data_IF_637547681210
#
_entry.id   IF_637547681210
#
_cell.length_a   1.000
_cell.length_b   1.000
_cell.length_c   1.000
_cell.angle_alpha   90.00
_cell.angle_beta   90.00
_cell.angle_gamma   90.00
#
_symmetry.space_group_name_H-M   'P 1'
#
loop_
_entity.id
_entity.type
_entity.pdbx_description
1 polymer ?
#
# COMPACT_ATOMS: atom_id res chain seq x y z
N UNK A 1 42.21 22.43 10.92
CA UNK A 1 41.24 21.83 12.12
C UNK A 1 40.22 22.73 11.65
N UNK A 2 39.01 22.20 11.72
CA UNK A 2 37.59 22.76 11.37
C UNK A 2 36.81 22.69 12.96
N UNK A 3 36.29 23.12 13.79
CA UNK A 3 35.73 23.03 14.83
C UNK A 3 34.21 23.37 14.00
N UNK A 4 33.45 21.97 14.27
CA UNK A 4 32.11 22.30 13.72
C UNK A 4 31.38 22.58 15.20
N UNK A 5 31.27 24.15 15.34
CA UNK A 5 29.84 24.28 16.13
C UNK A 5 28.68 24.08 15.48
N UNK A 6 27.71 22.89 16.22
CA UNK A 6 25.86 22.96 15.72
C UNK A 6 25.37 23.26 16.38
N UNK A 7 24.93 24.83 16.16
CA UNK A 7 23.63 25.48 17.01
C UNK A 7 22.50 24.37 17.01
N UNK A 8 21.56 24.02 18.25
CA UNK A 8 20.55 23.66 18.13
C UNK A 8 19.44 24.48 19.08
N UNK A 9 18.54 25.13 18.51
CA UNK A 9 17.88 26.37 18.90
C UNK A 9 16.88 25.47 19.97
N UNK A 10 16.79 25.44 20.80
CA UNK A 10 15.62 24.40 21.51
C UNK A 10 15.05 26.01 22.20
N UNK A 11 13.35 26.23 21.92
CA UNK A 11 12.83 27.28 22.22
C UNK A 11 11.83 26.87 23.74
N UNK A 12 12.13 26.88 24.84
CA UNK A 12 11.18 26.71 26.04
C UNK A 12 10.93 28.30 26.70
N UNK A 13 10.00 28.65 27.04
CA UNK A 13 9.78 29.78 27.21
C UNK A 13 9.83 30.08 29.07
N UNK A 14 9.83 28.37 30.08
CA UNK A 14 9.75 29.27 31.13
C UNK A 14 10.70 27.52 32.00
N UNK A 15 11.48 28.04 32.08
CA UNK A 15 12.36 27.83 33.24
C UNK A 15 13.63 28.23 33.83
N UNK A 16 14.20 28.02 35.11
CA UNK A 16 15.16 29.19 35.36
C UNK A 16 16.68 28.43 34.75
N UNK A 17 17.61 29.36 34.51
CA UNK A 17 18.82 28.54 34.18
C UNK A 17 19.66 27.81 35.22
N UNK A 18 19.82 26.45 34.73
CA UNK A 18 20.70 25.59 35.19
C UNK A 18 21.03 25.15 34.22
N UNK A 19 22.75 25.93 33.75
CA UNK A 19 23.43 25.56 32.48
C UNK A 19 24.23 23.71 32.99
N UNK A 20 23.06 22.87 32.70
CA UNK A 20 23.36 21.40 32.50
C UNK A 20 23.98 21.55 31.11
N UNK A 21 25.75 21.41 31.23
CA UNK A 21 26.33 20.55 30.29
C UNK A 21 25.61 19.65 29.79
N UNK A 22 25.14 19.25 28.80
CA UNK A 22 25.41 18.37 27.61
C UNK A 22 26.41 17.67 28.21
N UNK A 23 27.11 16.91 28.52
CA UNK A 23 28.12 15.79 28.85
C UNK A 23 27.42 14.86 27.93
N UNK A 24 27.91 15.26 26.35
CA UNK A 24 28.19 13.92 25.73
C UNK A 24 29.69 13.37 26.49
N UNK A 25 28.80 11.98 26.38
CA UNK A 25 29.99 11.11 27.14
C UNK A 25 31.29 11.13 26.65
N UNK A 26 32.19 11.92 27.53
CA UNK A 26 33.58 11.85 26.35
C UNK A 26 34.44 10.75 26.21
N UNK A 27 33.52 9.42 26.64
CA UNK A 27 34.08 8.07 26.09
C UNK A 27 33.27 7.70 24.78
N UNK A 28 32.33 8.09 24.68
CA UNK A 28 31.61 7.97 23.09
C UNK A 28 32.11 8.65 22.07
N UNK A 29 32.33 9.94 22.28
CA UNK A 29 32.97 10.40 20.78
C UNK A 29 34.12 9.72 20.59
N UNK A 30 35.33 9.77 21.08
CA UNK A 30 36.39 8.66 20.25
C UNK A 30 36.57 7.71 20.01
N UNK A 31 35.47 6.61 20.57
CA UNK A 31 34.59 5.54 20.09
C UNK A 31 34.02 5.59 18.62
N UNK A 32 33.10 6.95 18.77
CA UNK A 32 32.94 7.26 16.86
C UNK A 32 33.54 7.57 16.35
N UNK A 33 34.43 8.86 16.77
CA UNK A 33 35.37 8.97 15.38
C UNK A 33 36.68 7.74 15.01
N UNK A 34 36.95 7.10 15.87
CA UNK A 34 37.86 5.60 15.89
C UNK A 34 36.56 4.77 14.56
N UNK A 35 35.43 4.97 14.77
CA UNK A 35 34.70 3.95 14.13
C UNK A 35 34.77 4.60 12.59
N UNK A 36 34.39 5.88 12.45
CA UNK A 36 34.13 6.87 11.17
C UNK A 36 35.75 6.91 10.56
N UNK A 37 36.79 6.88 11.23
CA UNK A 37 37.78 6.52 10.53
C UNK A 37 37.93 5.00 9.96
N UNK A 38 37.41 4.04 10.86
CA UNK A 38 37.16 2.94 10.10
C UNK A 38 37.31 2.84 8.68
N UNK A 39 38.37 1.90 8.05
CA UNK A 39 38.03 1.68 6.31
C UNK A 39 37.02 1.29 5.81
N UNK A 40 36.45 0.20 6.79
CA UNK A 40 34.75 -0.06 5.94
C UNK A 40 33.88 1.14 5.78
N UNK A 41 33.81 2.23 7.00
CA UNK A 41 32.72 3.19 6.99
C UNK A 41 33.44 3.94 5.94
N UNK A 42 35.14 4.72 5.86
CA UNK A 42 35.10 5.43 4.82
C UNK A 42 34.88 5.08 3.30
N UNK A 43 34.96 3.33 3.38
CA UNK A 43 34.30 2.81 1.71
C UNK A 43 32.61 3.10 1.53
N UNK A 44 32.17 2.11 2.67
CA UNK A 44 30.42 2.65 2.45
C UNK A 44 30.16 3.95 2.39
N UNK A 45 31.17 5.03 2.88
CA UNK A 45 30.05 6.30 2.89
C UNK A 45 31.06 7.45 1.49
N UNK A 46 31.92 6.82 0.52
CA UNK A 46 32.09 7.26 -0.40
C UNK A 46 31.31 6.44 -1.27
N UNK A 47 31.14 5.11 -1.38
CA UNK A 47 30.39 4.50 -1.94
C UNK A 47 28.47 5.23 -1.96
N UNK A 48 28.10 6.19 -0.73
CA UNK A 48 26.62 6.74 -0.39
C UNK A 48 26.84 7.70 -1.02
N UNK A 49 28.15 8.45 -0.96
CA UNK A 49 28.33 9.86 -1.63
C UNK A 49 28.51 9.58 -3.47
N UNK A 50 29.31 8.76 -3.74
CA UNK A 50 28.53 8.64 -4.88
C UNK A 50 27.39 8.25 -5.50
N UNK A 51 26.83 7.02 -5.03
CA UNK A 51 25.25 7.04 -5.01
C UNK A 51 24.16 8.74 -5.30
N UNK A 52 25.00 9.55 -3.80
CA UNK A 52 23.97 10.66 -4.26
C UNK A 52 24.44 11.39 -4.85
N UNK A 53 24.93 11.42 -5.84
CA UNK A 53 25.47 11.76 -6.71
C UNK A 53 25.49 11.31 -8.13
N UNK A 54 24.71 10.38 -8.36
CA UNK A 54 24.76 9.37 -9.44
C UNK A 54 23.52 10.48 -10.09
N UNK A 55 22.70 10.85 -10.04
CA UNK A 55 22.18 11.66 -11.24
C UNK A 55 22.54 12.94 -12.34
N UNK A 56 21.45 12.84 -13.42
CA UNK A 56 21.73 13.49 -14.11
C UNK A 56 22.92 14.79 -14.01
N UNK A 57 23.60 15.02 -14.51
CA UNK A 57 24.82 16.09 -14.32
C UNK A 57 25.49 16.05 -13.13
N UNK A 58 25.68 14.90 -12.48
CA UNK A 58 26.27 15.07 -11.18
C UNK A 58 25.37 15.84 -10.04
N UNK A 59 24.04 15.97 -10.00
CA UNK A 59 22.87 16.73 -9.46
C UNK A 59 22.87 15.45 -8.59
N UNK A 60 21.76 15.99 -7.34
CA UNK A 60 21.12 14.96 -6.38
C UNK A 60 19.61 14.73 -6.64
N UNK A 61 19.05 13.88 -6.69
CA UNK A 61 17.56 13.44 -6.77
C UNK A 61 17.31 14.00 -8.15
N UNK A 62 16.69 12.97 -8.78
CA UNK A 62 15.60 13.04 -10.15
C UNK A 62 14.33 13.45 -10.02
N UNK A 63 14.02 13.37 -8.85
CA UNK A 63 12.56 13.56 -8.55
C UNK A 63 12.32 14.51 -7.60
N UNK A 64 10.93 15.16 -7.45
CA UNK A 64 10.75 15.85 -6.04
C UNK A 64 9.55 15.40 -4.82
N UNK A 65 9.59 13.83 -5.42
CA UNK A 65 8.61 13.09 -4.39
C UNK A 65 8.94 13.55 -2.75
N UNK A 66 10.39 13.60 -2.48
CA UNK A 66 10.70 13.51 -1.07
C UNK A 66 10.73 12.33 -0.44
N UNK A 67 10.10 11.87 0.64
CA UNK A 67 10.33 10.88 1.58
C UNK A 67 9.09 10.02 0.99
N UNK A 68 7.97 10.69 0.71
CA UNK A 68 6.91 10.24 0.12
C UNK A 68 6.25 9.40 -1.08
N UNK A 69 6.16 7.88 -0.90
CA UNK A 69 6.15 6.94 -2.06
C UNK A 69 5.12 7.80 -3.16
N UNK A 70 5.66 7.06 -4.48
CA UNK A 70 4.61 7.28 -5.58
C UNK A 70 3.12 6.69 -5.15
N UNK A 71 3.16 5.87 -4.56
CA UNK A 71 1.90 5.02 -4.32
C UNK A 71 0.65 6.08 -3.24
N UNK A 72 1.36 6.92 -2.57
CA UNK A 72 0.80 7.82 -1.60
C UNK A 72 0.48 9.38 -2.37
N UNK A 73 1.25 9.93 -3.49
CA UNK A 73 1.44 10.53 -4.83
C UNK A 73 0.25 9.91 -5.21
N UNK A 74 0.11 9.46 -5.59
CA UNK A 74 -1.08 8.92 -6.60
C UNK A 74 -2.43 9.07 -5.91
N UNK A 75 -2.44 8.59 -4.76
CA UNK A 75 -3.67 8.86 -3.78
C UNK A 75 -3.93 10.47 -3.41
N UNK A 76 -2.59 10.99 -2.88
CA UNK A 76 -2.96 12.44 -3.03
C UNK A 76 -3.68 13.17 -4.28
N UNK A 77 -3.38 12.63 -5.30
CA UNK A 77 -3.60 13.07 -6.82
C UNK A 77 -5.22 13.03 -7.17
N UNK A 78 -5.22 11.45 -6.57
CA UNK A 78 -6.49 11.33 -6.91
C UNK A 78 -7.64 12.47 -6.10
N UNK A 79 -7.20 12.75 -4.79
CA UNK A 79 -8.41 13.80 -3.80
C UNK A 79 -8.27 14.94 -4.47
N UNK A 80 -6.95 15.73 -5.10
CA UNK A 80 -6.56 16.79 -5.92
C UNK A 80 -7.38 16.66 -7.52
N UNK A 81 -7.12 16.01 -7.72
CA UNK A 81 -7.67 15.86 -9.40
C UNK A 81 -9.33 15.52 -9.12
N UNK A 82 -10.24 14.69 -8.06
CA UNK A 82 -11.53 14.06 -8.39
C UNK A 82 -11.87 13.15 -9.41
N UNK A 83 -10.43 12.77 -9.90
CA UNK A 83 -10.75 11.43 -10.70
C UNK A 83 -9.08 10.53 -10.14
N UNK A 84 -9.83 9.29 -10.85
CA UNK A 84 -8.26 8.24 -10.24
C UNK A 84 -7.58 9.30 -11.27
N UNK A 85 -5.74 9.39 -10.85
CA UNK A 85 -4.71 9.77 -11.78
C UNK A 85 -4.18 8.97 -12.73
N UNK A 86 -3.46 8.68 -13.71
CA UNK A 86 -2.73 8.09 -14.64
C UNK A 86 -1.33 8.36 -14.32
N UNK A 87 -0.61 7.25 -14.70
CA UNK A 87 0.71 7.37 -14.74
C UNK A 87 1.23 8.26 -15.12
N UNK A 88 1.03 8.95 -16.30
CA UNK A 88 1.59 10.42 -16.96
C UNK A 88 0.95 11.71 -16.03
N UNK A 89 -0.01 11.47 -15.22
CA UNK A 89 -0.03 12.82 -13.93
C UNK A 89 0.62 12.33 -12.30
N UNK A 90 1.02 11.12 -12.38
CA UNK A 90 2.23 10.72 -10.85
C UNK A 90 3.58 11.67 -11.66
N UNK A 91 4.04 10.89 -12.42
CA UNK A 91 5.09 11.42 -13.19
C UNK A 91 5.28 13.12 -13.10
N UNK A 92 3.82 13.23 -13.90
CA UNK A 92 4.22 15.05 -13.84
C UNK A 92 4.71 15.68 -12.32
N UNK A 93 3.74 15.36 -11.60
CA UNK A 93 3.60 15.87 -10.57
C UNK A 93 5.11 15.41 -9.89
N UNK A 94 5.80 14.54 -9.67
CA UNK A 94 6.43 14.24 -9.10
C UNK A 94 8.20 14.27 -9.72
N UNK A 95 8.09 14.67 -11.02
CA UNK A 95 9.25 15.50 -11.73
C UNK A 95 9.47 16.59 -12.35
N UNK A 96 8.01 17.38 -11.65
CA UNK A 96 8.21 18.97 -11.61
C UNK A 96 8.64 19.67 -10.22
N UNK A 97 9.31 20.57 -10.68
CA UNK A 97 9.81 21.86 -9.49
C UNK A 97 8.26 22.25 -8.51
N UNK A 98 8.40 22.44 -7.33
CA UNK A 98 7.49 22.28 -6.59
C UNK A 98 5.95 21.62 -6.81
N UNK A 99 6.01 20.36 -7.50
CA UNK A 99 4.44 20.36 -8.52
C UNK A 99 4.09 21.23 -9.40
N UNK A 100 4.61 22.31 -9.61
CA UNK A 100 4.18 23.00 -10.43
C UNK A 100 3.73 22.54 -11.77
N UNK A 101 4.05 21.19 -12.13
CA UNK A 101 3.46 20.60 -13.37
C UNK A 101 3.69 21.30 -14.66
N UNK A 102 4.88 22.30 -14.68
CA UNK A 102 5.28 22.99 -15.82
C UNK A 102 6.68 22.84 -15.99
N UNK A 103 7.09 22.56 -14.88
CA UNK A 103 9.15 22.62 -14.86
C UNK A 103 9.52 21.87 -14.06
N UNK A 104 9.63 21.03 -15.26
CA UNK A 104 10.93 20.01 -14.89
C UNK A 104 12.00 20.11 -14.43
N UNK A 105 12.38 19.00 -13.58
CA UNK A 105 13.54 19.23 -12.93
C UNK A 105 15.04 18.87 -13.42
N UNK A 106 14.65 17.73 -14.69
CA UNK A 106 15.89 16.63 -15.29
C UNK A 106 15.03 17.25 -16.78
N UNK A 107 16.35 17.06 -17.81
CA UNK A 107 16.28 16.79 -19.05
C UNK A 107 15.20 15.73 -19.70
N UNK A 108 15.84 14.77 -19.26
CA UNK A 108 14.73 13.48 -19.81
C UNK A 108 12.99 13.21 -19.30
N UNK A 109 13.20 14.14 -18.40
CA UNK A 109 11.61 13.62 -17.42
C UNK A 109 10.64 14.58 -18.39
N UNK A 110 11.41 16.06 -19.17
CA UNK A 110 10.97 16.59 -19.98
C UNK A 110 10.81 15.88 -21.54
N UNK A 111 11.56 15.46 -21.88
CA UNK A 111 11.83 14.99 -23.14
C UNK A 111 10.24 13.75 -23.09
N UNK A 112 10.23 12.67 -21.82
CA UNK A 112 9.63 11.93 -21.68
C UNK A 112 7.87 12.71 -21.75
N UNK A 113 8.03 13.47 -20.85
CA UNK A 113 6.35 14.63 -21.39
C UNK A 113 6.09 14.90 -22.51
N UNK A 114 6.83 15.73 -22.99
CA UNK A 114 6.74 16.09 -24.47
C UNK A 114 6.48 15.21 -25.14
N UNK A 115 7.29 14.36 -25.49
CA UNK A 115 6.72 12.85 -26.32
C UNK A 115 5.21 12.52 -25.75
N UNK A 116 5.07 12.04 -24.94
CA UNK A 116 3.80 11.89 -24.32
C UNK A 116 2.60 13.36 -24.83
N UNK A 117 2.62 14.01 -24.32
CA UNK A 117 1.72 15.84 -24.90
C UNK A 117 1.55 15.18 -26.58
N UNK A 118 2.48 15.03 -27.05
CA UNK A 118 3.05 14.96 -28.62
C UNK A 118 1.65 13.87 -28.91
N UNK A 119 1.80 12.82 -28.23
CA UNK A 119 1.46 11.38 -28.73
C UNK A 119 0.28 11.65 -28.28
N UNK A 120 -0.51 11.98 -27.53
CA UNK A 120 -1.82 12.30 -26.72
C UNK A 120 -2.46 13.24 -27.81
N UNK A 121 -1.76 14.01 -28.34
CA UNK A 121 -2.49 15.22 -29.39
C UNK A 121 -2.69 14.41 -30.99
N UNK A 122 -1.79 13.74 -31.11
CA UNK A 122 -1.95 13.05 -32.44
C UNK A 122 -3.05 12.49 -32.47
N UNK A 123 -3.28 11.10 -31.57
CA UNK A 123 -4.27 10.26 -30.90
C UNK A 123 -5.72 11.21 -31.04
N UNK A 124 -6.01 12.35 -30.11
CA UNK A 124 -7.04 13.31 -30.12
C UNK A 124 -7.66 13.91 -31.72
N UNK A 125 -6.39 14.05 -32.67
CA UNK A 125 -6.91 14.55 -33.88
C UNK A 125 -7.41 13.23 -34.97
N UNK A 126 -6.64 11.98 -34.40
CA UNK A 126 -7.30 10.90 -35.43
C UNK A 126 -8.65 10.60 -35.23
N UNK A 127 -9.02 10.85 -33.48
CA UNK A 127 -10.46 10.28 -32.94
C UNK A 127 -11.45 11.15 -33.55
N UNK A 128 -11.43 11.99 -33.83
CA UNK A 128 -12.09 13.54 -34.62
C UNK A 128 -12.54 12.87 -35.89
N UNK A 129 -11.81 12.39 -36.64
CA UNK A 129 -11.75 11.95 -37.83
C UNK A 129 -12.41 10.77 -38.19
N UNK A 130 -12.43 10.13 -36.84
CA UNK A 130 -13.04 8.14 -37.30
C UNK A 130 -13.93 8.23 -36.61
N UNK A 131 -15.07 7.83 -36.88
CA UNK A 131 -17.01 7.46 -36.42
C UNK A 131 -16.58 6.30 -35.44
N UNK A 132 -15.94 6.00 -34.90
CA UNK A 132 -15.64 4.76 -33.80
C UNK A 132 -14.32 5.30 -32.65
N UNK A 133 -15.02 6.48 -31.64
CA UNK A 133 -13.67 7.00 -31.04
C UNK A 133 -13.37 5.74 -29.55
N UNK A 134 -12.61 5.30 -30.04
CA UNK A 134 -12.50 4.27 -29.11
C UNK A 134 -11.44 5.24 -27.82
N UNK A 135 -11.75 4.65 -26.63
CA UNK A 135 -11.03 5.45 -25.48
C UNK A 135 -9.42 5.37 -25.33
N UNK A 136 -8.91 6.50 -25.39
CA UNK A 136 -7.32 6.18 -25.27
C UNK A 136 -7.27 5.66 -24.05
N UNK A 137 -6.28 4.34 -23.63
CA UNK A 137 -6.13 4.48 -22.60
C UNK A 137 -4.17 5.02 -22.42
N UNK A 138 -4.74 6.25 -21.73
CA UNK A 138 -3.43 7.10 -21.12
C UNK A 138 -2.30 5.89 -20.69
N UNK A 139 -2.41 5.00 -20.15
CA UNK A 139 -1.22 4.30 -19.43
C UNK A 139 -0.68 3.27 -19.54
N UNK A 140 -1.58 2.78 -20.98
CA UNK A 140 -0.87 2.41 -22.17
C UNK A 140 0.19 3.25 -22.74
N UNK A 141 -0.24 4.07 -23.00
CA UNK A 141 0.55 5.31 -23.79
C UNK A 141 1.93 5.87 -23.13
N UNK A 142 1.28 5.76 -21.80
CA UNK A 142 2.26 6.50 -21.13
C UNK A 142 3.83 5.21 -21.09
N UNK A 143 3.52 3.75 -20.65
CA UNK A 143 4.49 2.64 -20.81
C UNK A 143 4.67 2.78 -22.93
N UNK A 144 4.17 2.93 -23.73
CA UNK A 144 4.41 3.24 -24.88
C UNK A 144 5.75 4.80 -24.95
N UNK A 145 5.66 5.61 -24.60
CA UNK A 145 6.97 6.35 -24.62
C UNK A 145 7.90 6.13 -23.51
N UNK A 146 7.48 6.11 -22.51
CA UNK A 146 8.51 5.65 -21.56
C UNK A 146 9.92 4.64 -22.02
N UNK A 147 8.90 3.11 -22.49
CA UNK A 147 9.37 1.95 -23.33
C UNK A 147 9.74 1.06 -22.31
N UNK A 148 10.75 0.02 -22.14
CA UNK A 148 11.06 -0.64 -21.61
C UNK A 148 10.86 -1.05 -20.03
N UNK A 149 11.26 -1.58 -19.29
CA UNK A 149 10.95 -1.52 -17.70
C UNK A 149 12.63 -1.93 -17.63
N UNK A 150 12.95 -1.07 -16.35
CA UNK A 150 13.97 -1.58 -16.22
C UNK A 150 14.05 -2.94 -15.44
N UNK A 151 15.84 -3.24 -15.07
CA UNK A 151 15.98 -4.48 -14.98
C UNK A 151 15.45 -5.46 -13.76
N UNK A 152 14.51 -4.24 -13.01
CA UNK A 152 13.53 -4.45 -11.61
C UNK A 152 12.24 -4.62 -11.84
N UNK A 153 11.99 -4.99 -13.26
CA UNK A 153 10.49 -4.54 -13.82
C UNK A 153 9.47 -3.26 -13.73
N UNK A 154 10.50 -2.44 -13.01
CA UNK A 154 9.88 -1.36 -12.86
C UNK A 154 10.20 -0.18 -14.26
N UNK A 155 8.80 0.96 -13.94
CA UNK A 155 8.47 1.87 -15.53
C UNK A 155 9.60 3.02 -14.89
N UNK A 156 10.10 3.37 -15.47
CA UNK A 156 10.50 5.01 -15.38
C UNK A 156 9.56 5.50 -15.10
N UNK A 157 10.20 6.68 -13.66
CA UNK A 157 9.08 7.82 -13.10
C UNK A 157 8.46 7.68 -12.72
N UNK A 158 7.62 6.33 -12.13
CA UNK A 158 6.45 6.10 -11.50
C UNK A 158 6.79 5.12 -10.10
N UNK A 159 7.75 4.38 -10.03
CA UNK A 159 8.15 3.42 -8.60
C UNK A 159 6.96 2.69 -8.03
N UNK A 160 6.93 3.07 -6.91
CA UNK A 160 6.01 2.31 -6.32
C UNK A 160 4.33 2.18 -6.31
N UNK A 161 3.75 3.06 -7.39
CA UNK A 161 2.78 4.00 -8.03
C UNK A 161 2.08 2.69 -9.51
N UNK A 162 3.38 2.15 -9.91
CA UNK A 162 3.21 1.58 -11.04
C UNK A 162 2.13 -0.22 -10.80
N UNK A 163 1.52 -0.63 -9.37
CA UNK A 163 0.93 -1.31 -8.73
C UNK A 163 -0.40 -0.63 -9.41
N UNK A 164 -0.63 0.42 -9.12
CA UNK A 164 -2.06 1.51 -9.10
C UNK A 164 -2.02 0.81 -10.80
N UNK A 165 -1.49 0.85 -11.31
CA UNK A 165 -1.74 1.21 -12.97
C UNK A 165 -1.20 -0.20 -13.72
N UNK A 166 -0.92 -1.07 -13.41
CA UNK A 166 -0.22 -1.91 -14.48
C UNK A 166 -0.15 -3.52 -13.83
N UNK A 167 -0.73 -3.41 -12.28
CA UNK A 167 -0.65 -3.89 -11.53
C UNK A 167 0.92 -5.06 -11.05
N UNK A 168 0.58 -5.86 -9.95
CA UNK A 168 1.74 -6.02 -9.31
C UNK A 168 2.88 -6.15 -9.85
N UNK A 169 4.31 -5.99 -9.22
CA UNK A 169 5.50 -6.30 -10.01
C UNK A 169 5.64 -7.55 -9.51
N UNK A 170 5.74 -8.69 -10.48
CA UNK A 170 6.84 -9.85 -10.24
C UNK A 170 7.99 -9.35 -10.44
N UNK A 171 8.47 -9.52 -8.93
CA UNK A 171 10.32 -8.77 -8.77
C UNK A 171 10.52 -10.47 -8.67
N UNK A 172 12.07 -10.82 -9.17
CA UNK A 172 12.78 -11.87 -8.82
C UNK A 172 13.33 -11.50 -7.37
N UNK A 173 12.78 -12.26 -6.77
CA UNK A 173 13.59 -11.60 -5.19
C UNK A 173 14.94 -12.82 -5.15
N UNK A 174 15.86 -12.30 -4.88
CA UNK A 174 17.00 -12.92 -5.05
C UNK A 174 17.02 -13.87 -3.87
N UNK A 175 17.20 -15.56 -4.14
CA UNK A 175 17.44 -16.70 -2.74
C UNK A 175 16.93 -16.49 -1.73
N UNK A 176 15.66 -16.96 -1.76
CA UNK A 176 14.79 -17.84 -0.63
C UNK A 176 14.34 -18.97 -1.90
N UNK A 177 14.84 -20.09 -1.66
CA UNK A 177 14.27 -21.39 -2.48
C UNK A 177 12.46 -21.41 -2.34
N UNK A 178 12.31 -21.75 -3.45
CA UNK A 178 10.77 -22.07 -3.34
C UNK A 178 10.54 -21.73 -5.10
N UNK A 179 10.20 -22.35 -5.50
CA UNK A 179 10.32 -23.53 -6.70
C UNK A 179 9.09 -22.48 -7.59
N UNK A 180 9.45 -22.06 -8.37
CA UNK A 180 8.39 -21.39 -9.24
C UNK A 180 7.16 -21.97 -9.50
N UNK A 181 5.91 -21.17 -9.58
CA UNK A 181 4.72 -21.74 -9.91
C UNK A 181 4.09 -20.50 -10.15
N UNK A 182 4.30 -20.13 -11.56
CA UNK A 182 2.60 -19.78 -11.88
C UNK A 182 1.80 -20.36 -11.74
N UNK A 183 0.69 -19.79 -10.78
CA UNK A 183 -0.10 -20.40 -10.25
C UNK A 183 -1.49 -19.57 -9.54
N UNK A 184 -2.13 -18.76 -10.13
CA UNK A 184 -3.72 -19.31 -9.26
C UNK A 184 -3.45 -18.15 -7.72
N UNK A 185 -3.52 -17.10 -8.44
CA UNK A 185 -4.37 -16.10 -7.64
C UNK A 185 -5.82 -16.18 -8.02
N UNK A 186 -6.59 -16.38 -8.85
CA UNK A 186 -7.67 -16.92 -8.80
C UNK A 186 -8.41 -17.42 -7.93
N UNK A 187 -7.79 -19.22 -7.96
CA UNK A 187 -8.11 -20.25 -6.81
C UNK A 187 -7.85 -20.04 -5.40
N UNK A 188 -6.91 -19.14 -5.37
CA UNK A 188 -6.44 -18.53 -4.00
C UNK A 188 -7.35 -17.75 -2.90
N UNK A 189 -8.58 -16.91 -4.52
CA UNK A 189 -9.18 -15.99 -3.99
C UNK A 189 -10.91 -16.59 -3.79
N UNK A 190 -11.07 -18.02 -4.71
CA UNK A 190 -12.42 -18.81 -4.82
C UNK A 190 -12.48 -19.10 -3.72
N UNK A 191 -11.06 -19.68 -2.83
CA UNK A 191 -10.70 -20.70 -1.83
C UNK A 191 -11.18 -20.14 -0.68
N UNK A 192 -10.37 -18.65 -0.30
CA UNK A 192 -10.70 -17.95 0.82
C UNK A 192 -11.97 -17.47 0.67
N UNK A 193 -12.83 -17.14 -0.44
CA UNK A 193 -14.32 -17.08 -0.82
C UNK A 193 -15.53 -18.13 0.31
N UNK A 194 -14.68 -19.42 -0.08
CA UNK A 194 -15.49 -21.14 -0.14
C UNK A 194 -15.19 -20.98 1.46
N UNK A 195 -14.03 -20.44 1.53
CA UNK A 195 -13.76 -20.87 3.51
C UNK A 195 -15.02 -19.76 4.28
N UNK A 196 -15.08 -19.18 4.25
CA UNK A 196 -15.40 -17.75 4.69
C UNK A 196 -17.02 -17.78 4.48
N UNK A 197 -17.54 -18.48 3.12
CA UNK A 197 -19.12 -19.20 3.30
C UNK A 197 -19.50 -20.04 3.76
N UNK A 198 -18.26 -21.34 4.32
CA UNK A 198 -18.96 -22.67 4.80
C UNK A 198 -18.51 -22.09 6.71
N UNK A 199 -17.56 -20.96 7.19
CA UNK A 199 -17.54 -20.58 8.32
C UNK A 199 -18.67 -19.62 8.59
N UNK A 200 -19.26 -18.88 7.40
CA UNK A 200 -20.63 -18.41 7.58
C UNK A 200 -21.53 -19.18 8.40
N UNK A 201 -21.40 -20.00 7.19
CA UNK A 201 -22.91 -21.10 7.51
C UNK A 201 -22.83 -21.96 8.64
N UNK A 202 -21.25 -22.08 9.14
CA UNK A 202 -21.46 -22.92 10.69
C UNK A 202 -21.83 -22.02 11.65
N UNK A 203 -21.27 -20.48 11.47
CA UNK A 203 -21.88 -19.75 12.62
C UNK A 203 -23.28 -19.66 12.06
N UNK A 204 -24.24 -19.51 11.22
CA UNK A 204 -25.55 -19.91 11.05
C UNK A 204 -26.55 -21.01 12.12
N UNK A 205 -26.05 -22.12 11.81
CA UNK A 205 -26.08 -22.97 11.73
C UNK A 205 -26.14 -23.00 13.89
N UNK A 206 -24.87 -23.11 14.41
CA UNK A 206 -24.37 -22.42 15.56
C UNK A 206 -25.88 -21.75 16.61
N UNK A 207 -26.06 -20.55 15.64
CA UNK A 207 -26.59 -19.69 16.33
C UNK A 207 -28.53 -20.48 16.54
N UNK A 208 -28.43 -20.72 15.16
CA UNK A 208 -30.27 -22.08 15.04
C UNK A 208 -29.93 -22.96 16.39
N UNK A 209 -28.78 -23.65 16.94
CA UNK A 209 -28.73 -24.79 17.64
C UNK A 209 -28.86 -24.27 19.15
N UNK A 210 -28.32 -22.45 19.41
CA UNK A 210 -28.37 -22.40 20.62
C UNK A 210 -30.26 -21.29 20.81
N UNK A 211 -31.07 -21.16 19.56
CA UNK A 211 -32.09 -20.79 19.58
C UNK A 211 -33.20 -22.28 19.60
N UNK A 212 -32.92 -23.01 19.23
CA UNK A 212 -33.29 -24.63 20.19
C UNK A 212 -33.53 -24.95 21.13
N UNK A 213 -31.97 -24.93 21.35
CA UNK A 213 -31.86 -25.20 23.33
C UNK A 213 -32.68 -24.48 23.84
N UNK A 214 -32.48 -23.10 23.54
CA UNK A 214 -33.53 -22.12 24.34
C UNK A 214 -35.10 -22.32 24.49
N UNK A 215 -35.75 -22.94 23.33
CA UNK A 215 -36.95 -22.99 23.04
C UNK A 215 -36.95 -24.35 23.80
N UNK A 216 -36.34 -25.91 23.83
CA UNK A 216 -36.43 -26.53 24.54
C UNK A 216 -36.12 -26.61 26.03
N UNK A 217 -35.28 -25.98 26.17
CA UNK A 217 -35.07 -25.71 27.74
C UNK A 217 -36.69 -24.99 28.25
N UNK A 218 -37.21 -23.86 27.28
CA UNK A 218 -38.20 -23.48 28.09
C UNK A 218 -39.97 -24.30 28.29
N UNK A 219 -39.56 -25.35 26.93
CA UNK A 219 -41.02 -26.27 27.04
C UNK A 219 -40.67 -27.21 28.34
N UNK A 220 -39.26 -27.75 28.65
CA UNK A 220 -38.90 -28.30 29.75
C UNK A 220 -38.86 -28.08 31.32
N UNK A 221 -39.33 -26.59 31.17
CA UNK A 221 -40.04 -25.73 32.72
C UNK A 221 -41.43 -25.69 32.88
N UNK A 222 -42.26 -26.56 32.18
CA UNK A 222 -43.65 -26.43 32.44
C UNK A 222 -43.90 -27.96 33.26
N UNK A 223 -44.63 -27.78 34.65
CA UNK A 223 -44.70 -28.45 35.65
C UNK A 223 -46.08 -29.55 34.93
N UNK A 224 -45.60 -30.83 34.37
CA UNK A 224 -46.40 -32.07 34.28
C UNK A 224 -47.92 -31.94 35.51
N UNK A 225 -49.04 -31.69 35.01
CA UNK A 225 -50.03 -32.17 35.65
C UNK A 225 -50.47 -33.89 35.57
N UNK A 226 -50.51 -34.28 36.31
CA UNK A 226 -51.49 -35.38 36.50
C UNK A 226 -52.64 -35.58 36.46
N UNK A 227 -53.39 -36.41 35.29
CA UNK A 227 -54.51 -36.67 34.95
C UNK A 227 -54.29 -38.07 34.77
N UNK A 228 -54.67 -39.00 35.64
CA UNK A 228 -55.12 -40.20 35.30
C UNK A 228 -56.23 -40.45 34.35
N UNK A 229 -56.61 -41.10 33.60
CA UNK A 229 -57.86 -42.14 32.45
C UNK A 229 -58.66 -42.59 32.88
N UNK A 230 -59.58 -42.62 33.43
CA UNK A 230 -61.25 -43.58 33.77
C UNK A 230 -61.08 -43.98 33.67
N UNK A 231 -61.61 -44.85 34.78
CA UNK A 231 -62.07 -46.64 34.66
C UNK A 231 -63.42 -46.67 34.33
N UNK A 232 -63.86 -48.32 33.38
CA UNK A 232 -65.05 -48.36 32.31
C UNK A 232 -66.46 -48.93 33.15
N UNK A 233 -67.47 -48.18 33.15
CA UNK A 233 -68.62 -49.05 33.66
C UNK A 233 -68.95 -50.31 33.77
N UNK A 234 -69.24 -51.14 34.04
CA UNK A 234 -70.03 -52.42 34.32
C UNK A 234 -71.55 -52.45 35.13
N UNK A 235 -72.05 -52.12 34.50
CA UNK A 235 -73.93 -52.76 34.32
C UNK A 235 -73.60 -54.12 34.90
N UNK A 236 -74.29 -54.51 36.40
CA UNK A 236 -74.87 -55.54 36.26
C UNK A 236 -76.65 -55.33 37.24
N UNK A 237 -77.57 -55.53 37.18
CA UNK A 237 -78.93 -55.80 37.77
C UNK A 237 -78.50 -57.05 38.50
N UNK A 238 -78.81 -57.25 39.60
CA UNK A 238 -79.53 -58.39 40.10
C UNK A 238 -80.71 -58.02 41.65
N UNK A 239 -81.75 -57.69 41.29
CA UNK A 239 -82.65 -58.38 42.86
C UNK A 239 -82.20 -58.64 43.91
N UNK A 240 -82.46 -58.06 45.40
CA UNK A 240 -83.69 -58.39 45.74
C UNK A 240 -83.73 -57.43 47.33
#
# INVERSE_FOLDING_TARGET
MFNLLIWVSVRNPNSYTTLGLLVFDLEILPKLIQYWNSPLFQSKSEIQKRNRNSGVDGRPSTQTGGSLSHKKHAIHLAEKLKRKPTAGDVFKYTHSKNHDSKTFIDPKSKQVYDNLEAQLKELSQNVNDSAVAQPIDENKLYFDVVGEKNKKNVVYGIGSSQSIFYGPNKSHDTNASGIGSQGNYNEDYEKLQAELQEMKDLVKALNEQQQVMESRLLIMAEPHSNDDPDLPATDEDSHN
#
